data_IF_808296841894
#
_entry.id   IF_808296841894
#
_cell.length_a   1.000
_cell.length_b   1.000
_cell.length_c   1.000
_cell.angle_alpha   90.00
_cell.angle_beta   90.00
_cell.angle_gamma   90.00
#
_symmetry.space_group_name_H-M   'P 1'
#
loop_
_entity.id
_entity.type
_entity.pdbx_description
1 polymer ?
#
# COMPACT_ATOMS: atom_id res chain seq x y z
N UNK A 1 2.73 -5.91 16.18
CA UNK A 1 2.38 -5.25 14.68
C UNK A 1 1.35 -5.74 13.67
N UNK A 2 0.35 -5.36 13.53
CA UNK A 2 -0.57 -6.46 12.50
C UNK A 2 -0.54 -5.68 11.11
N UNK A 3 -0.31 -6.61 10.24
CA UNK A 3 -0.54 -6.76 9.04
C UNK A 3 -1.33 -6.72 8.00
N UNK A 4 -1.99 -5.82 7.35
CA UNK A 4 -3.12 -5.78 6.54
C UNK A 4 -2.55 -5.96 4.87
N UNK A 5 -2.89 -6.64 4.41
CA UNK A 5 -2.57 -6.98 2.80
C UNK A 5 -3.79 -6.50 1.70
N UNK A 6 -4.15 -5.46 0.89
CA UNK A 6 -5.22 -5.51 0.00
C UNK A 6 -4.84 -5.00 -0.92
N UNK A 7 -5.62 -5.84 -1.77
CA UNK A 7 -5.35 -5.97 -3.58
C UNK A 7 -6.52 -5.25 -3.69
N UNK A 8 -5.62 -4.47 -4.96
CA UNK A 8 -6.53 -3.11 -6.31
C UNK A 8 -6.34 -3.83 -7.21
N UNK A 9 -7.20 -3.82 -8.28
CA UNK A 9 -6.80 -3.97 -9.60
C UNK A 9 -7.05 -2.64 -10.95
N UNK A 10 -6.04 -2.46 -10.96
CA UNK A 10 -6.00 -0.83 -11.72
C UNK A 10 -5.11 -1.48 -13.49
N UNK A 11 -6.35 -1.28 -14.42
CA UNK A 11 -5.87 -0.99 -16.18
C UNK A 11 -5.13 -2.25 -16.24
N UNK A 12 -5.60 -3.41 -15.61
CA UNK A 12 -5.05 -4.91 -15.78
C UNK A 12 -3.29 -4.77 -15.05
N UNK A 13 -3.00 -4.00 -14.03
CA UNK A 13 -2.15 -4.30 -12.92
C UNK A 13 -2.92 -4.52 -11.75
N UNK A 14 -2.25 -5.30 -10.95
CA UNK A 14 -2.13 -6.09 -9.66
C UNK A 14 -1.61 -4.95 -8.74
N UNK A 15 -2.06 -3.73 -7.55
CA UNK A 15 -1.74 -3.02 -6.66
C UNK A 15 -1.83 -3.81 -5.57
N UNK A 16 -0.69 -4.44 -4.71
CA UNK A 16 -0.64 -4.74 -3.82
C UNK A 16 -0.23 -3.87 -2.62
N UNK A 17 -1.06 -3.65 -1.53
CA UNK A 17 -0.57 -2.60 -0.52
C UNK A 17 -0.50 -3.20 1.11
N UNK A 18 0.69 -3.63 1.27
CA UNK A 18 1.19 -3.66 2.09
C UNK A 18 1.04 -3.17 3.37
N UNK A 19 0.12 -3.29 4.59
CA UNK A 19 -0.16 -2.11 5.88
C UNK A 19 0.72 -2.84 6.84
N UNK A 20 0.77 -1.97 7.67
CA UNK A 20 1.82 -2.13 8.90
C UNK A 20 1.10 -0.86 10.00
N UNK A 21 0.67 -1.82 11.05
CA UNK A 21 0.01 -0.58 12.21
C UNK A 21 1.09 -0.63 13.09
N UNK A 22 1.30 0.09 13.63
CA UNK A 22 1.94 0.73 15.42
C UNK A 22 0.90 0.38 16.34
N UNK A 23 1.23 0.02 17.19
CA UNK A 23 0.08 0.23 18.30
C UNK A 23 1.02 0.39 20.03
N UNK A 24 0.14 1.85 20.86
CA UNK A 24 0.81 1.72 21.93
C UNK A 24 0.86 0.61 22.77
N UNK A 25 1.19 0.94 24.13
CA UNK A 25 1.13 -0.27 25.35
C UNK A 25 0.00 -0.66 25.65
N UNK A 26 -1.99 0.27 25.58
CA UNK A 26 -2.44 0.13 25.21
C UNK A 26 -3.56 -1.11 24.40
N UNK A 27 -2.57 -1.05 23.31
CA UNK A 27 -3.23 -1.90 22.29
C UNK A 27 -3.90 -1.27 21.10
N UNK A 28 -3.97 0.15 21.29
CA UNK A 28 -4.54 1.25 20.62
C UNK A 28 -3.80 1.30 18.98
N UNK A 29 -4.31 1.78 17.94
CA UNK A 29 -3.70 1.50 16.95
C UNK A 29 -3.28 3.48 16.46
N UNK A 30 -1.66 3.87 16.43
CA UNK A 30 -1.35 4.92 16.54
C UNK A 30 -0.75 5.25 15.20
N UNK A 31 -0.63 4.82 14.59
CA UNK A 31 0.22 5.00 13.26
C UNK A 31 0.19 3.49 12.20
N UNK A 32 -0.64 4.10 10.61
CA UNK A 32 -0.84 2.72 9.65
C UNK A 32 0.48 3.38 8.64
N UNK A 33 1.48 2.37 8.23
CA UNK A 33 2.47 2.62 7.02
C UNK A 33 1.69 1.83 6.37
N UNK A 34 2.67 2.27 4.57
CA UNK A 34 2.13 1.40 3.83
C UNK A 34 3.61 0.93 2.92
N UNK A 35 3.75 -0.17 2.26
CA UNK A 35 4.14 -0.23 1.30
C UNK A 35 3.51 -1.33 -0.19
N UNK A 36 3.65 -0.62 -1.10
CA UNK A 36 3.22 -0.97 -2.20
C UNK A 36 3.74 -1.44 -3.60
N UNK A 37 3.47 -2.68 -4.29
CA UNK A 37 3.77 -3.48 -4.63
C UNK A 37 3.17 -3.90 -6.14
N UNK A 38 3.56 -3.52 -7.46
CA UNK A 38 3.03 -3.53 -8.58
C UNK A 38 3.23 -4.87 -9.53
N UNK A 39 1.97 -5.75 -9.94
CA UNK A 39 1.87 -7.06 -10.51
C UNK A 39 1.42 -6.84 -11.82
N UNK A 40 1.62 -7.46 -12.78
CA UNK A 40 0.70 -7.46 -13.92
C UNK A 40 1.32 -9.12 -14.53
N UNK A 41 -0.15 -9.99 -14.05
CA UNK A 41 -0.08 -11.31 -14.28
C UNK A 41 0.35 -11.92 -13.83
N UNK A 42 0.47 -11.63 -12.62
CA UNK A 42 1.48 -12.76 -11.38
C UNK A 42 2.84 -12.12 -11.54
N UNK A 43 3.36 -11.27 -12.38
CA UNK A 43 4.93 -10.79 -12.02
C UNK A 43 5.09 -9.47 -11.85
N UNK A 44 6.01 -9.32 -10.85
CA UNK A 44 6.51 -8.34 -10.54
C UNK A 44 7.21 -6.96 -11.00
N UNK A 45 6.25 -5.74 -11.43
CA UNK A 45 6.40 -5.12 -12.58
C UNK A 45 7.11 -3.51 -11.28
N UNK A 46 6.96 -3.47 -10.39
CA UNK A 46 7.64 -2.21 -9.54
C UNK A 46 7.64 -2.99 -8.39
N UNK A 47 8.76 -2.96 -7.59
CA UNK A 47 9.30 -3.92 -6.65
C UNK A 47 8.78 -3.04 -6.09
N UNK A 48 8.45 -3.46 -4.19
CA UNK A 48 8.02 -3.11 -3.03
C UNK A 48 8.85 -1.46 -2.92
N UNK A 49 7.71 -0.18 -3.11
CA UNK A 49 8.21 0.84 -2.34
C UNK A 49 6.78 1.57 -1.10
N UNK A 50 7.94 2.01 -0.43
CA UNK A 50 7.63 2.47 0.59
C UNK A 50 6.78 3.66 0.78
N UNK A 51 5.77 3.75 1.36
CA UNK A 51 4.95 5.18 1.97
C UNK A 51 5.68 6.29 2.08
N UNK A 52 5.94 7.59 1.90
CA UNK A 52 6.56 8.49 2.62
C UNK A 52 5.87 9.11 3.64
N UNK A 53 5.06 8.57 4.29
CA UNK A 53 4.04 9.13 5.56
C UNK A 53 3.27 7.79 6.32
N UNK A 54 3.15 8.40 7.59
CA UNK A 54 2.15 7.05 8.56
C UNK A 54 0.72 7.81 8.16
N UNK A 55 -0.36 7.46 8.36
CA UNK A 55 -1.80 7.84 8.98
C UNK A 55 -2.55 7.38 10.07
N UNK A 56 -2.92 8.13 10.37
CA UNK A 56 -3.71 7.92 11.53
C UNK A 56 -4.90 6.72 11.40
N UNK A 57 -5.14 6.25 10.68
CA UNK A 57 -6.67 4.86 10.50
C UNK A 57 -6.19 4.26 9.71
N UNK A 58 -6.76 2.81 9.54
CA UNK A 58 -6.64 2.00 8.18
C UNK A 58 -7.34 2.48 6.81
N UNK A 59 -7.97 3.02 7.05
CA UNK A 59 -9.28 3.61 5.59
C UNK A 59 -8.01 4.76 5.42
N UNK A 60 -7.30 5.49 5.46
CA UNK A 60 -6.85 6.34 4.84
C UNK A 60 -4.96 5.96 4.33
N UNK A 61 -4.76 4.95 5.36
CA UNK A 61 -3.87 3.95 4.81
C UNK A 61 -3.90 3.38 3.76
N UNK A 62 -5.15 3.13 3.20
CA UNK A 62 -5.73 2.13 2.29
C UNK A 62 -5.98 3.12 0.79
N UNK A 63 -6.63 4.34 0.79
CA UNK A 63 -6.83 5.12 -0.06
C UNK A 63 -5.34 5.69 -0.42
N UNK A 64 -4.40 5.61 0.06
CA UNK A 64 -3.05 6.59 0.06
C UNK A 64 -2.38 4.93 -0.67
N UNK A 65 -2.68 4.28 -0.56
CA UNK A 65 -1.65 2.76 -1.09
C UNK A 65 -2.18 2.73 -2.72
N UNK A 66 -3.35 2.91 -2.58
CA UNK A 66 -4.05 2.88 -4.21
C UNK A 66 -3.91 3.96 -4.78
N UNK A 67 -3.91 4.92 -4.20
CA UNK A 67 -3.31 6.31 -4.74
C UNK A 67 -1.44 6.38 -5.46
N UNK A 68 -0.73 5.71 -4.01
CA UNK A 68 0.32 5.39 -4.99
C UNK A 68 0.64 4.45 -5.64
N UNK A 69 -0.02 3.30 -5.74
CA UNK A 69 -0.70 2.20 -6.76
C UNK A 69 -0.72 2.71 -8.21
N UNK A 70 -1.63 3.65 -8.05
CA UNK A 70 -2.05 4.33 -9.53
C UNK A 70 -0.92 5.52 -10.22
N UNK A 71 -0.37 6.17 -8.85
CA UNK A 71 0.75 6.74 -9.53
C UNK A 71 1.94 6.07 -10.05
N UNK A 72 2.39 5.24 -9.43
CA UNK A 72 3.92 4.26 -9.82
C UNK A 72 3.14 3.48 -11.28
N UNK A 73 1.85 3.14 -11.80
CA UNK A 73 1.19 2.59 -12.63
C UNK A 73 1.65 3.47 -13.91
N UNK A 74 1.08 4.41 -13.50
CA UNK A 74 1.47 5.81 -14.49
C UNK A 74 2.80 5.94 -14.87
N UNK A 75 3.64 6.00 -14.12
CA UNK A 75 5.07 6.28 -14.25
C UNK A 75 5.55 5.09 -15.53
N UNK A 76 5.05 3.80 -15.18
CA UNK A 76 5.21 2.92 -15.91
C UNK A 76 5.03 2.64 -17.09
N UNK A 77 4.08 3.67 -17.72
CA UNK A 77 3.10 3.96 -18.95
C UNK A 77 3.68 4.83 -20.00
N UNK A 78 4.17 5.80 -18.94
CA UNK A 78 4.93 6.99 -19.35
C UNK A 78 6.35 6.76 -20.29
#
# INVERSE_FOLDING_TARGET
MTRHDIYDEIDGFQVWNYMECDRDEEGRETAWRINVEIKRSGEVVVPVVAGDRAYADRGLAQVAGRELGAKLIAERLA
#
